data_IF_799911952841
#
_entry.id   IF_799911952841
#
_cell.length_a   1.000
_cell.length_b   1.000
_cell.length_c   1.000
_cell.angle_alpha   90.00
_cell.angle_beta   90.00
_cell.angle_gamma   90.00
#
_symmetry.space_group_name_H-M   'P 1'
#
loop_
_entity.id
_entity.type
_entity.pdbx_description
1 polymer ?
#
# COMPACT_ATOMS: atom_id res chain seq x y z
N UNK A 1 26.11 1.17 -22.26
CA UNK A 1 24.30 0.56 -21.76
C UNK A 1 23.92 1.46 -20.85
N UNK A 2 23.28 2.33 -21.19
CA UNK A 2 22.08 3.15 -20.51
C UNK A 2 21.01 2.69 -19.97
N UNK A 3 20.80 2.72 -18.37
CA UNK A 3 19.83 2.20 -17.54
C UNK A 3 18.37 2.93 -18.74
N UNK A 4 17.49 2.25 -18.71
CA UNK A 4 16.33 2.63 -18.56
C UNK A 4 15.55 3.39 -17.33
N UNK A 5 14.14 3.83 -17.64
CA UNK A 5 13.56 4.44 -16.51
C UNK A 5 13.19 3.74 -15.64
N UNK A 6 12.42 2.45 -16.43
CA UNK A 6 11.73 1.30 -15.72
C UNK A 6 12.80 0.09 -14.82
N UNK A 7 13.74 0.31 -15.76
CA UNK A 7 15.07 -0.38 -15.10
C UNK A 7 15.36 -0.22 -13.58
N UNK A 8 15.67 1.29 -13.73
CA UNK A 8 15.76 1.83 -12.26
C UNK A 8 15.01 1.75 -11.58
N UNK A 9 13.29 1.89 -11.69
CA UNK A 9 12.10 1.98 -10.89
C UNK A 9 11.95 0.30 -10.52
N UNK A 10 12.59 -0.28 -11.14
CA UNK A 10 12.46 -2.06 -10.43
C UNK A 10 13.80 -2.11 -9.61
N UNK A 11 14.67 -1.91 -10.19
CA UNK A 11 15.70 -1.85 -9.30
C UNK A 11 15.97 -1.58 -7.57
N UNK A 12 15.47 -0.03 -7.89
CA UNK A 12 14.85 0.61 -6.81
C UNK A 12 14.05 0.06 -5.54
N UNK A 13 13.04 -0.76 -6.15
CA UNK A 13 11.77 -1.50 -5.56
C UNK A 13 12.35 -2.65 -5.02
N UNK A 14 13.68 -3.53 -5.80
CA UNK A 14 14.15 -5.12 -5.56
C UNK A 14 14.75 -4.48 -4.07
N UNK A 15 15.55 -3.16 -4.62
CA UNK A 15 16.69 -3.07 -3.26
C UNK A 15 15.61 -2.29 -1.72
N UNK A 16 14.33 -1.89 -1.91
CA UNK A 16 13.83 -2.08 -1.20
C UNK A 16 13.18 -3.08 -0.19
N UNK A 17 12.67 -3.77 -1.31
CA UNK A 17 12.06 -5.41 -0.94
C UNK A 17 12.94 -6.40 -0.12
N UNK A 18 14.31 -6.29 -0.60
CA UNK A 18 15.50 -7.03 0.20
C UNK A 18 16.03 -6.19 0.97
N UNK A 19 16.38 -4.74 1.24
CA UNK A 19 16.49 -4.10 2.47
C UNK A 19 16.21 -4.45 3.33
N UNK A 20 14.96 -4.81 3.75
CA UNK A 20 14.16 -4.73 5.45
C UNK A 20 13.79 -6.31 5.40
N UNK A 21 13.29 -6.61 6.98
CA UNK A 21 12.43 -7.48 7.58
C UNK A 21 10.99 -7.17 7.14
N UNK A 22 10.38 -7.31 6.15
CA UNK A 22 8.87 -7.10 6.00
C UNK A 22 7.92 -8.14 7.11
N UNK A 23 6.77 -7.55 8.48
CA UNK A 23 6.71 -8.43 9.08
C UNK A 23 5.30 -7.51 9.15
N UNK A 24 4.12 -6.81 8.46
CA UNK A 24 3.37 -7.05 8.49
C UNK A 24 2.54 -6.20 6.96
N UNK A 25 1.79 -6.47 7.00
CA UNK A 25 0.41 -6.30 5.33
C UNK A 25 -0.41 -5.70 5.78
N UNK A 26 -1.12 -4.35 4.57
CA UNK A 26 -2.14 -3.83 5.27
C UNK A 26 -2.52 -4.19 3.97
N UNK A 27 -4.40 -4.39 3.75
CA UNK A 27 -5.04 -3.99 2.70
C UNK A 27 -6.03 -2.64 2.80
N UNK A 28 -5.60 -1.50 1.76
CA UNK A 28 -6.54 -0.72 2.04
C UNK A 28 -7.51 -0.62 0.80
N UNK A 29 -8.53 -0.55 1.33
CA UNK A 29 -10.11 -0.09 -0.17
C UNK A 29 -10.72 0.44 0.22
N UNK A 30 -11.63 0.93 -0.64
CA UNK A 30 -12.78 1.77 -0.60
C UNK A 30 -14.43 0.90 0.01
N UNK A 31 -14.70 1.49 0.43
CA UNK A 31 -16.20 0.88 1.49
C UNK A 31 -16.99 0.72 0.42
N UNK A 32 -17.07 1.62 -0.91
CA UNK A 32 -17.85 1.16 -1.89
C UNK A 32 -17.12 1.47 -3.20
N UNK A 33 -16.78 -0.05 -3.92
CA UNK A 33 -16.21 -0.55 -4.81
C UNK A 33 -15.60 0.54 -5.99
N UNK A 34 -17.42 1.26 -6.61
CA UNK A 34 -17.27 1.79 -7.73
C UNK A 34 -16.51 3.09 -7.08
N UNK A 35 -15.88 4.14 -6.31
CA UNK A 35 -14.90 4.62 -6.05
C UNK A 35 -13.69 4.56 -6.03
N UNK A 36 -13.29 3.14 -6.32
CA UNK A 36 -11.82 2.91 -6.44
C UNK A 36 -11.72 3.27 -7.68
N UNK A 37 -12.24 3.96 -9.04
CA UNK A 37 -11.51 4.70 -10.16
C UNK A 37 -10.45 5.86 -9.44
N UNK A 38 -11.02 6.50 -8.70
CA UNK A 38 -10.30 7.73 -8.00
C UNK A 38 -9.16 7.38 -7.38
N UNK A 39 -8.76 6.02 -7.01
CA UNK A 39 -7.52 5.25 -6.35
C UNK A 39 -6.53 6.35 -6.47
N UNK A 40 -5.51 6.31 -7.65
CA UNK A 40 -4.13 6.56 -8.28
C UNK A 40 -4.47 7.97 -7.62
N UNK A 41 -5.59 8.79 -7.38
CA UNK A 41 -5.25 10.68 -7.47
C UNK A 41 -5.38 10.31 -5.88
N UNK A 42 -5.98 10.04 -5.11
CA UNK A 42 -6.04 9.67 -3.59
C UNK A 42 -5.08 9.12 -2.68
N UNK A 43 -4.40 8.03 -3.46
CA UNK A 43 -3.34 7.74 -2.82
C UNK A 43 -2.02 8.61 -2.79
N UNK A 44 -2.19 9.56 -3.13
CA UNK A 44 -0.90 10.80 -3.04
C UNK A 44 -1.01 11.35 -1.89
N UNK A 45 -2.35 11.72 -1.76
CA UNK A 45 -2.40 12.29 -0.02
C UNK A 45 -2.06 11.43 0.75
N UNK A 46 -2.75 10.34 0.85
CA UNK A 46 -2.54 9.22 1.97
C UNK A 46 -1.18 8.85 1.84
N UNK A 47 0.17 8.62 0.36
CA UNK A 47 1.13 8.37 1.05
C UNK A 47 2.01 9.60 1.68
N UNK A 48 1.34 10.50 1.53
CA UNK A 48 1.91 11.58 2.20
C UNK A 48 2.08 12.08 3.72
N UNK A 49 0.48 11.52 4.26
CA UNK A 49 0.24 11.60 5.30
C UNK A 49 0.89 10.32 6.08
N UNK A 50 1.34 9.55 5.68
CA UNK A 50 1.90 7.69 5.96
C UNK A 50 3.17 8.37 6.61
N UNK A 51 3.94 8.77 5.36
CA UNK A 51 5.37 9.60 5.65
C UNK A 51 5.49 10.92 6.94
N UNK A 52 4.69 11.31 7.05
CA UNK A 52 4.55 12.12 8.03
C UNK A 52 4.24 11.61 9.08
N UNK A 53 3.72 10.28 9.14
CA UNK A 53 3.29 9.79 10.31
C UNK A 53 4.17 8.96 11.05
N UNK A 54 4.72 8.19 10.08
CA UNK A 54 5.81 6.90 10.52
C UNK A 54 6.49 7.49 9.61
N UNK A 55 7.65 8.97 9.93
CA UNK A 55 9.18 8.96 9.39
C UNK A 55 10.29 7.88 8.99
N UNK A 56 9.88 6.58 9.93
CA UNK A 56 11.38 6.32 10.29
C UNK A 56 11.07 4.34 9.95
N UNK A 57 9.50 4.38 9.42
CA UNK A 57 9.33 3.08 9.49
C UNK A 57 9.07 3.10 7.26
N UNK A 58 9.91 1.89 6.72
CA UNK A 58 9.47 1.50 5.33
C UNK A 58 8.39 0.81 4.88
N UNK A 59 7.57 1.40 4.11
CA UNK A 59 6.45 1.38 3.23
C UNK A 59 6.74 1.04 1.61
N UNK A 60 6.24 -0.17 1.54
CA UNK A 60 6.21 -0.58 0.16
C UNK A 60 4.68 -0.98 -0.29
N UNK A 61 4.31 -0.05 -1.18
CA UNK A 61 2.79 0.28 -1.49
C UNK A 61 2.42 -0.31 -3.17
N UNK A 62 1.66 -0.73 -3.31
CA UNK A 62 1.07 -1.67 -4.30
C UNK A 62 -0.51 -1.33 -4.83
N UNK A 63 -0.84 -1.13 -5.84
CA UNK A 63 -1.65 -0.82 -6.54
C UNK A 63 -2.26 -2.30 -6.78
N UNK A 64 -3.64 -2.86 -6.41
CA UNK A 64 -3.33 -4.35 -6.52
C UNK A 64 -5.46 -4.49 -7.16
N UNK A 65 -6.02 -4.99 -8.18
CA UNK A 65 -7.23 -5.26 -8.15
C UNK A 65 -7.89 -6.38 -8.06
N UNK A 66 -8.57 -6.10 -7.36
CA UNK A 66 -9.67 -7.54 -6.71
C UNK A 66 -10.44 -7.53 -7.40
N UNK A 67 -10.61 -9.22 -8.43
CA UNK A 67 -12.48 -9.43 -9.32
C UNK A 67 -12.58 -10.32 -8.20
N UNK A 68 -14.06 -10.03 -7.17
CA UNK A 68 -14.83 -11.36 -6.79
C UNK A 68 -16.00 -11.50 -7.21
N UNK A 69 -16.54 -12.05 -8.05
CA UNK A 69 -17.70 -12.11 -8.64
C UNK A 69 -17.81 -10.83 -9.25
N UNK A 70 -19.01 -10.30 -8.89
CA UNK A 70 -19.48 -9.10 -9.60
C UNK A 70 -18.63 -7.75 -9.34
N UNK A 71 -17.93 -7.93 -7.82
CA UNK A 71 -17.33 -6.79 -7.49
C UNK A 71 -15.83 -6.72 -7.90
N UNK A 72 -15.50 -5.60 -8.67
CA UNK A 72 -14.42 -5.26 -9.13
C UNK A 72 -13.47 -4.00 -8.10
N UNK A 73 -12.66 -3.55 -7.85
CA UNK A 73 -11.77 -2.41 -7.03
C UNK A 73 -10.76 -2.80 -6.96
N UNK A 74 -9.76 -1.57 -7.36
CA UNK A 74 -8.82 -1.33 -7.39
C UNK A 74 -8.50 -1.15 -5.89
N UNK A 75 -7.68 -1.79 -4.93
CA UNK A 75 -6.79 -1.32 -3.88
C UNK A 75 -5.45 -0.98 -3.84
N UNK A 76 -5.21 -0.57 -2.23
CA UNK A 76 -3.85 -0.62 -1.88
C UNK A 76 -3.26 -1.82 -0.96
N UNK A 77 -2.20 -2.71 -1.54
CA UNK A 77 -1.27 -3.54 -0.61
C UNK A 77 -0.66 -3.38 -0.10
N UNK A 78 -0.03 -2.74 1.10
CA UNK A 78 1.17 -2.18 1.40
C UNK A 78 2.11 -3.04 2.74
N UNK A 79 3.26 -3.26 2.56
CA UNK A 79 3.58 -4.16 3.47
C UNK A 79 4.85 -3.24 4.22
N UNK A 80 5.43 -3.46 5.51
CA UNK A 80 5.87 -2.47 6.39
C UNK A 80 7.23 -3.51 7.56
N UNK A 81 7.36 -2.73 8.39
CA UNK A 81 8.47 -3.71 9.46
C UNK A 81 7.61 -3.55 10.75
N UNK A 82 6.63 -2.77 10.97
CA UNK A 82 6.08 -2.69 12.18
C UNK A 82 4.72 -2.51 12.25
N UNK A 83 3.79 -3.04 12.90
CA UNK A 83 1.86 -2.58 13.28
C UNK A 83 2.12 -1.14 12.69
N UNK A 84 0.96 -0.45 12.12
CA UNK A 84 0.22 0.77 12.01
C UNK A 84 -1.46 0.85 13.26
N UNK A 85 -1.03 0.64 13.97
CA UNK A 85 -2.11 0.64 15.04
C UNK A 85 -3.70 1.72 14.08
N UNK A 86 -3.23 2.96 13.97
CA UNK A 86 -4.06 3.89 13.08
C UNK A 86 -4.49 4.31 11.86
N UNK A 87 -3.49 2.71 11.01
CA UNK A 87 -4.01 3.42 9.34
C UNK A 87 -4.73 3.49 9.14
N UNK A 88 -6.45 2.80 9.34
CA UNK A 88 -8.19 3.41 9.35
C UNK A 88 -8.06 4.87 9.58
N UNK A 89 -8.02 5.09 10.92
CA UNK A 89 -7.65 6.95 10.98
C UNK A 89 -7.25 7.16 10.02
N UNK A 90 -5.89 6.95 9.40
CA UNK A 90 -5.21 7.67 9.08
C UNK A 90 -5.91 7.98 6.90
N UNK A 91 -6.45 6.59 7.01
CA UNK A 91 -6.81 6.64 5.91
C UNK A 91 -8.13 6.98 5.16
N UNK A 92 -8.94 7.44 6.24
CA UNK A 92 -10.27 8.20 6.35
C UNK A 92 -9.56 9.48 6.33
N UNK A 93 -8.78 10.12 6.66
CA UNK A 93 -8.43 11.29 6.62
C UNK A 93 -7.96 11.63 5.19
N UNK A 94 -7.16 10.97 4.97
CA UNK A 94 -6.50 11.24 3.56
C UNK A 94 -6.93 10.87 2.87
N UNK A 95 -8.11 9.79 2.24
CA UNK A 95 -8.96 9.80 1.37
C UNK A 95 -10.09 10.62 1.32
N UNK A 96 -10.71 11.07 0.41
CA UNK A 96 -12.42 11.50 0.10
C UNK A 96 -13.87 10.78 0.59
N UNK A 97 -13.27 9.50 0.68
CA UNK A 97 -14.31 8.26 1.21
C UNK A 97 -13.79 7.47 2.26
N UNK A 98 -14.92 6.93 2.93
CA UNK A 98 -15.02 5.93 3.78
C UNK A 98 -13.90 4.82 3.43
N UNK A 99 -12.91 4.36 4.09
CA UNK A 99 -11.74 3.19 4.07
C UNK A 99 -11.80 2.33 4.68
N UNK A 100 -11.80 0.91 4.44
CA UNK A 100 -11.82 -0.05 5.08
C UNK A 100 -10.12 -0.07 5.38
N UNK A 101 -9.57 -0.93 6.74
CA UNK A 101 -8.59 -1.32 6.01
C UNK A 101 -8.25 -2.76 7.21
N UNK A 102 -7.82 -3.91 6.23
CA UNK A 102 -7.72 -5.11 6.89
C UNK A 102 -5.96 -5.36 7.27
N UNK A 103 -5.15 -5.97 8.42
CA UNK A 103 -4.19 -5.89 8.46
C UNK A 103 -3.87 -7.46 8.87
N UNK A 104 -2.81 -7.88 8.55
CA UNK A 104 -1.82 -9.83 8.69
C UNK A 104 -0.41 -9.10 9.01
N UNK A 105 -0.37 -9.90 10.44
CA UNK A 105 1.21 -9.90 10.49
C UNK A 105 1.65 -11.57 9.11
N UNK A 106 2.77 -10.78 8.07
CA UNK A 106 3.40 -11.66 7.64
C UNK A 106 4.26 -12.86 7.93
N UNK A 107 4.12 -13.75 7.44
CA UNK A 107 5.02 -15.10 8.13
C UNK A 107 6.02 -15.38 7.08
N UNK A 108 7.10 -15.18 7.32
CA UNK A 108 8.72 -15.59 7.10
C UNK A 108 8.43 -15.86 5.25
N UNK A 109 7.65 -17.05 5.47
CA UNK A 109 7.26 -18.06 4.20
C UNK A 109 6.34 -16.97 2.61
N UNK A 110 6.01 -16.09 2.90
CA UNK A 110 4.94 -15.35 2.35
C UNK A 110 5.62 -14.07 1.78
N UNK A 111 6.47 -14.09 1.68
CA UNK A 111 7.38 -12.94 0.47
C UNK A 111 8.36 -13.34 -0.65
N UNK A 112 7.54 -14.56 -1.15
CA UNK A 112 8.19 -15.22 -2.18
C UNK A 112 7.36 -14.88 -3.58
#
# INVERSE_FOLDING_TARGET
MSESSEEKTKRKYLTVLRGYQWSYQHSVFYDDPEQSLGLLEDMASFKQMLRRRCPDQPFLIRVQALKKGAVHQAFLSIITTAKVDDLREIANKAFPAKMNVVGRRLSAERLS
#
